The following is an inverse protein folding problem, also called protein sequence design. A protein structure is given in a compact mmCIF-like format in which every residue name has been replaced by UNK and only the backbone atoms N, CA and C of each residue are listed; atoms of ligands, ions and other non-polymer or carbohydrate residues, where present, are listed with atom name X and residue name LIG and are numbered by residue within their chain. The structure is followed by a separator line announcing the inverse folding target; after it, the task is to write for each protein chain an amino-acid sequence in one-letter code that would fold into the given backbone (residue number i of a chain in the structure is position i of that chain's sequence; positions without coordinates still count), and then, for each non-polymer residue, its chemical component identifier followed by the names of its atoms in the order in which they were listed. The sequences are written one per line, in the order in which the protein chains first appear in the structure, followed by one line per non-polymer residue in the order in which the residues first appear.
data_IF_246292912885
#
_entry.id   IF_246292912885
#
_cell.length_a   1.000
_cell.length_b   1.000
_cell.length_c   1.000
_cell.angle_alpha   90.00
_cell.angle_beta   90.00
_cell.angle_gamma   90.00
#
_symmetry.space_group_name_H-M   'P 1'
#
loop_
_entity.id
_entity.type
_entity.pdbx_description
1 polymer ?
#
# COMPACT_ATOMS: atom_id res chain seq x y z
N UNK A 1 -20.08 2.75 -6.49
CA UNK A 1 -19.71 2.36 -5.15
C UNK A 1 -19.31 3.29 -4.71
N UNK A 2 -20.07 3.20 -3.60
CA UNK A 2 -19.55 4.59 -2.50
C UNK A 2 -18.58 5.46 -2.34
N UNK A 3 -17.75 6.47 -2.99
CA UNK A 3 -16.54 6.87 -2.23
C UNK A 3 -16.46 7.18 -0.47
N UNK A 4 -15.54 6.24 -0.46
CA UNK A 4 -15.54 6.23 1.41
C UNK A 4 -14.42 6.70 1.19
N UNK A 5 -13.95 7.80 1.93
CA UNK A 5 -13.36 8.79 2.42
C UNK A 5 -12.45 8.12 3.30
N UNK A 6 -11.17 9.15 3.72
CA UNK A 6 -10.42 8.93 5.09
C UNK A 6 -11.22 8.24 6.18
N UNK A 7 -12.32 8.51 6.56
CA UNK A 7 -12.80 7.87 7.89
C UNK A 7 -12.96 6.31 7.30
N UNK A 8 -12.96 5.44 6.68
CA UNK A 8 -13.49 4.14 6.39
C UNK A 8 -12.16 4.05 6.79
N UNK A 9 -12.44 2.79 8.04
CA UNK A 9 -11.19 2.00 8.78
C UNK A 9 -10.69 1.08 7.78
N UNK A 10 -11.38 0.40 6.62
CA UNK A 10 -11.15 -0.30 5.76
C UNK A 10 -9.90 -0.38 4.83
N UNK A 11 -9.74 1.36 4.74
CA UNK A 11 -8.74 1.96 3.99
C UNK A 11 -7.26 1.75 4.67
N UNK A 12 -7.52 1.23 5.82
CA UNK A 12 -5.93 0.86 7.26
C UNK A 12 -5.66 -0.55 6.87
N UNK A 13 -6.46 -1.36 6.16
CA UNK A 13 -5.76 -2.42 6.17
C UNK A 13 -4.69 -2.64 5.82
N UNK A 14 -3.71 -2.22 5.29
CA UNK A 14 -2.64 -2.12 4.44
C UNK A 14 -1.56 -2.00 5.93
N UNK A 15 -2.00 -1.16 6.93
CA UNK A 15 -1.18 -1.35 7.82
C UNK A 15 -0.79 -2.63 8.81
N UNK A 16 -1.90 -3.20 8.91
CA UNK A 16 -1.14 -4.79 9.46
C UNK A 16 -0.47 -5.75 8.42
N UNK A 17 -0.89 -5.54 6.96
CA UNK A 17 -0.07 -5.99 5.96
C UNK A 17 1.57 -5.43 6.46
N UNK A 18 1.80 -4.12 6.26
CA UNK A 18 3.16 -3.74 7.31
C UNK A 18 3.35 -4.04 8.62
N UNK A 19 2.50 -4.06 9.62
CA UNK A 19 3.34 -5.06 10.51
C UNK A 19 3.85 -6.38 10.23
N UNK A 20 3.07 -7.10 9.45
CA UNK A 20 3.76 -8.61 9.21
C UNK A 20 5.09 -8.37 8.79
N UNK A 21 4.69 -7.42 7.52
CA UNK A 21 6.44 -7.29 6.95
C UNK A 21 7.81 -6.91 7.80
N UNK A 22 7.14 -5.87 8.99
CA UNK A 22 8.04 -5.71 9.90
C UNK A 22 8.10 -6.82 10.93
N UNK A 23 7.73 -7.70 11.48
CA UNK A 23 7.91 -8.63 12.37
C UNK A 23 8.57 -10.07 11.50
N UNK A 24 8.19 -10.06 10.07
CA UNK A 24 9.02 -11.21 9.41
C UNK A 24 9.98 -10.40 9.10
N UNK A 25 10.36 -9.65 8.38
CA UNK A 25 11.53 -9.11 7.92
C UNK A 25 11.49 -9.90 6.67
N UNK A 26 10.77 -10.30 5.48
CA UNK A 26 11.55 -10.78 4.36
C UNK A 26 12.01 -10.49 3.74
N UNK A 27 13.19 -11.26 2.71
CA UNK A 27 13.78 -10.87 1.45
C UNK A 27 13.04 -9.80 0.46
N UNK A 28 11.68 -10.12 0.44
CA UNK A 28 11.00 -9.45 -0.43
C UNK A 28 9.48 -10.10 -0.23
N UNK A 29 8.87 -8.83 -0.58
CA UNK A 29 7.37 -9.65 -0.56
C UNK A 29 6.52 -8.30 -1.60
N UNK A 30 5.01 -8.98 -1.99
CA UNK A 30 4.27 -8.51 -2.97
C UNK A 30 3.44 -7.66 -2.96
N UNK A 31 2.48 -6.82 -2.74
CA UNK A 31 1.48 -6.15 -2.93
C UNK A 31 0.85 -5.84 -3.75
N UNK A 32 -0.34 -6.53 -3.95
CA UNK A 32 -1.60 -6.12 -4.93
C UNK A 32 -2.69 -5.40 -4.36
N UNK A 33 -2.98 -4.27 -5.49
CA UNK A 33 -4.18 -3.51 -5.17
C UNK A 33 -4.72 -2.80 -6.55
N UNK A 34 -5.82 -2.95 -6.59
CA UNK A 34 -6.57 -1.90 -7.44
C UNK A 34 -6.00 -0.56 -8.30
N UNK A 35 -5.77 -0.07 -9.33
CA UNK A 35 -4.77 1.14 -10.06
C UNK A 35 -5.11 2.51 -9.01
N UNK A 36 -6.43 2.48 -8.51
CA UNK A 36 -7.05 3.53 -7.76
C UNK A 36 -6.21 3.93 -6.45
N UNK A 37 -5.52 3.31 -5.88
CA UNK A 37 -4.44 3.12 -5.33
C UNK A 37 -3.58 4.40 -4.97
N UNK A 38 -3.00 4.70 -6.64
CA UNK A 38 -2.19 5.66 -6.81
C UNK A 38 -2.54 7.03 -6.47
N UNK A 39 -4.04 7.05 -6.60
CA UNK A 39 -4.61 8.38 -6.96
C UNK A 39 -5.61 8.93 -6.13
N UNK A 40 -6.20 8.14 -5.52
CA UNK A 40 -7.27 8.29 -4.06
C UNK A 40 -6.17 9.02 -3.20
N UNK A 41 -7.24 10.15 -2.47
CA UNK A 41 -7.50 11.22 -1.68
C UNK A 41 -5.53 11.86 -2.50
N UNK A 42 -5.73 11.81 -3.21
CA UNK A 42 -4.49 12.90 -3.64
C UNK A 42 -2.94 11.83 -3.76
N UNK A 43 -3.02 10.57 -3.81
CA UNK A 43 -1.87 9.75 -3.47
C UNK A 43 -1.42 9.95 -2.05
N UNK A 44 -2.55 9.79 -0.59
CA UNK A 44 -2.17 10.13 0.44
C UNK A 44 -1.61 8.84 0.40
N UNK A 45 -2.56 7.19 0.27
CA UNK A 45 -2.32 6.15 0.95
C UNK A 45 -0.86 5.46 0.31
N UNK A 46 -0.67 5.81 -1.08
CA UNK A 46 0.65 5.36 -1.59
C UNK A 46 1.69 5.90 -1.24
N UNK A 47 1.79 7.16 -1.16
CA UNK A 47 2.89 7.97 -0.17
C UNK A 47 2.90 7.01 1.29
N UNK A 48 2.00 7.25 1.65
CA UNK A 48 2.17 6.75 2.92
C UNK A 48 2.44 4.99 3.33
N UNK A 49 2.35 4.35 2.30
CA UNK A 49 2.79 3.28 2.33
C UNK A 49 4.51 2.87 1.73
N UNK A 50 4.39 3.78 0.99
CA UNK A 50 6.19 4.23 0.61
C UNK A 50 6.89 4.69 1.60
N UNK A 51 6.53 5.48 2.64
CA UNK A 51 7.18 6.03 3.39
C UNK A 51 7.48 4.93 4.62
N UNK A 52 6.68 4.11 4.81
CA UNK A 52 6.49 3.01 5.90
C UNK A 52 7.52 1.96 5.27
N UNK A 53 7.63 1.83 4.00
CA UNK A 53 8.72 0.46 3.96
C UNK A 53 10.10 1.11 3.45
N UNK A 54 9.79 2.35 3.07
CA UNK A 54 11.29 2.65 2.70
C UNK A 54 11.89 2.85 4.52
N UNK A 55 11.11 3.38 5.37
CA UNK A 55 11.50 3.29 7.15
C UNK A 55 12.21 2.43 7.00
N UNK A 56 11.91 1.08 6.69
CA UNK A 56 12.01 -0.29 7.00
C UNK A 56 12.99 -0.84 6.21
N UNK A 57 13.87 -0.16 5.35
CA UNK A 57 15.09 -0.64 4.46
C UNK A 57 14.89 -1.08 3.59
N UNK A 58 13.13 -1.09 2.94
CA UNK A 58 12.51 -1.51 1.84
C UNK A 58 12.29 -0.69 0.89
N UNK A 59 12.97 -0.85 -0.49
CA UNK A 59 12.96 -0.23 -1.54
C UNK A 59 11.77 -0.84 -2.83
N UNK A 60 10.66 0.19 -2.74
CA UNK A 60 9.58 -0.38 -3.64
C UNK A 60 9.74 0.07 -5.12
N UNK A 61 8.96 -0.97 -5.90
CA UNK A 61 8.66 -0.98 -7.45
C UNK A 61 7.43 -0.95 -7.40
N UNK A 62 7.11 -0.21 -8.27
CA UNK A 62 5.15 -0.84 -8.43
C UNK A 62 5.16 -0.43 -10.21
N UNK A 63 3.83 -1.09 -10.28
CA UNK A 63 3.42 -0.58 -12.04
C UNK A 63 1.88 -1.21 -12.25
N UNK A 64 1.35 -0.91 -13.08
CA UNK A 64 0.09 -1.42 -13.77
C UNK A 64 0.24 -2.07 -14.21
N UNK A 65 -0.40 -3.51 -14.10
CA UNK A 65 -0.52 -4.32 -15.37
C UNK A 65 -1.93 -4.33 -15.80
N UNK A 66 -2.33 -4.98 -16.73
CA UNK A 66 -3.47 -5.37 -17.59
C UNK A 66 -3.37 -7.18 -17.79
N UNK A 67 -4.30 -7.81 -17.47
CA UNK A 67 -4.02 -9.19 -17.37
C UNK A 67 -4.62 -9.57 -19.32
N UNK A 68 -5.09 -8.78 -19.88
CA UNK A 68 -5.71 -8.87 -21.63
C UNK A 68 -4.53 -9.36 -22.14
#
# INVERSE_FOLDING_TARGET
GQRKTIYDKRNFLFEYYVKVVELVKPKYFVMENVPNLLTAEKGYFFNEIETLFNAMGYFLQHGVLNAA
#
